data_IF_309425491301
#
_entry.id   IF_309425491301
#
_cell.length_a   1.000
_cell.length_b   1.000
_cell.length_c   1.000
_cell.angle_alpha   90.00
_cell.angle_beta   90.00
_cell.angle_gamma   90.00
#
_symmetry.space_group_name_H-M   'P 1'
#
loop_
_entity.id
_entity.type
_entity.pdbx_description
1 polymer ?
#
# COMPACT_ATOMS: atom_id res chain seq x y z
N UNK A 1 -16.63 14.26 -32.27
CA UNK A 1 -15.81 13.53 -31.13
C UNK A 1 -15.03 12.70 -32.76
N UNK A 2 -13.44 12.25 -32.78
CA UNK A 2 -13.27 11.34 -33.76
C UNK A 2 -13.32 10.09 -33.07
N UNK A 3 -13.50 8.77 -33.23
CA UNK A 3 -13.89 7.52 -32.65
C UNK A 3 -12.94 6.89 -31.90
N UNK A 4 -11.79 7.65 -32.40
CA UNK A 4 -10.67 7.30 -30.86
C UNK A 4 -11.21 7.95 -29.80
N UNK A 5 -11.11 9.02 -29.83
CA UNK A 5 -11.52 9.87 -28.57
C UNK A 5 -12.74 9.41 -28.15
N UNK A 6 -13.95 8.89 -28.82
CA UNK A 6 -15.01 8.71 -28.42
C UNK A 6 -14.61 7.79 -27.22
N UNK A 7 -13.86 6.52 -27.76
CA UNK A 7 -13.57 5.17 -26.82
C UNK A 7 -13.09 5.48 -25.86
N UNK A 8 -11.95 6.92 -26.02
CA UNK A 8 -11.23 7.20 -24.40
C UNK A 8 -11.94 7.68 -23.71
N UNK A 9 -13.22 8.32 -24.06
CA UNK A 9 -13.80 9.48 -23.02
C UNK A 9 -14.76 7.98 -22.93
N UNK A 10 -15.69 7.04 -23.09
CA UNK A 10 -16.20 5.76 -22.48
C UNK A 10 -15.58 5.39 -21.70
N UNK A 11 -14.04 4.87 -22.11
CA UNK A 11 -13.35 4.00 -20.65
C UNK A 11 -13.16 5.36 -19.59
N UNK A 12 -13.26 6.43 -19.71
CA UNK A 12 -12.99 7.85 -18.57
C UNK A 12 -14.37 7.58 -18.01
N UNK A 13 -15.22 7.42 -18.74
CA UNK A 13 -17.21 7.31 -17.70
C UNK A 13 -16.91 6.27 -17.12
N UNK A 14 -16.68 5.24 -18.19
CA UNK A 14 -16.97 3.49 -17.22
C UNK A 14 -15.90 3.35 -15.94
N UNK A 15 -14.61 3.86 -16.02
CA UNK A 15 -13.79 3.51 -14.98
C UNK A 15 -14.70 4.56 -13.37
N UNK A 16 -14.93 5.79 -13.84
CA UNK A 16 -16.06 6.45 -12.97
C UNK A 16 -16.97 5.99 -12.20
N UNK A 17 -17.47 4.70 -13.22
CA UNK A 17 -19.07 3.92 -12.52
C UNK A 17 -19.83 3.97 -12.84
N UNK A 18 -20.09 5.12 -14.08
CA UNK A 18 -21.08 6.26 -15.04
C UNK A 18 -22.12 4.48 -15.34
N UNK A 19 -23.05 4.64 -15.61
CA UNK A 19 -23.71 3.44 -16.59
C UNK A 19 -24.07 4.16 -17.85
N UNK A 20 -24.67 2.61 -18.55
CA UNK A 20 -24.70 2.61 -19.70
C UNK A 20 -25.53 3.53 -20.27
N UNK A 21 -26.77 3.92 -19.55
CA UNK A 21 -27.71 5.01 -19.93
C UNK A 21 -27.29 6.30 -19.94
N UNK A 22 -26.89 6.94 -18.93
CA UNK A 22 -26.09 7.95 -18.86
C UNK A 22 -24.52 8.01 -19.88
N UNK A 23 -23.62 7.16 -20.40
CA UNK A 23 -22.53 7.43 -21.31
C UNK A 23 -23.24 7.78 -22.60
N UNK A 24 -24.48 6.53 -23.07
CA UNK A 24 -25.53 6.61 -24.35
C UNK A 24 -26.02 8.02 -24.46
N UNK A 25 -26.14 8.98 -23.42
CA UNK A 25 -26.67 10.27 -23.47
C UNK A 25 -25.55 11.40 -24.06
N UNK A 26 -24.61 11.14 -23.45
CA UNK A 26 -23.44 12.36 -23.38
C UNK A 26 -22.26 11.67 -24.36
N UNK A 27 -22.44 9.93 -25.00
CA UNK A 27 -21.47 10.46 -26.22
C UNK A 27 -21.68 9.99 -27.45
N UNK A 28 -23.32 10.17 -27.77
CA UNK A 28 -24.59 9.90 -28.30
C UNK A 28 -24.51 9.03 -28.97
N UNK A 29 -24.36 7.62 -28.45
CA UNK A 29 -23.81 6.55 -29.17
C UNK A 29 -25.06 5.37 -28.27
N UNK A 30 -24.96 4.07 -29.35
CA UNK A 30 -26.27 2.93 -28.93
C UNK A 30 -26.22 2.45 -27.72
N UNK A 31 -26.80 1.55 -26.65
CA UNK A 31 -26.56 0.89 -25.58
C UNK A 31 -25.72 -0.55 -26.50
N UNK A 32 -25.67 -1.07 -27.67
CA UNK A 32 -25.43 -1.75 -28.42
C UNK A 32 -23.75 -1.52 -28.82
N UNK A 33 -23.45 -0.57 -28.50
CA UNK A 33 -22.35 -0.04 -28.99
C UNK A 33 -21.59 0.19 -28.09
N UNK A 34 -22.11 0.35 -26.61
CA UNK A 34 -21.53 0.46 -25.00
C UNK A 34 -21.04 -1.20 -25.18
N UNK A 35 -22.36 -2.03 -24.74
CA UNK A 35 -22.10 -3.39 -25.18
C UNK A 35 -20.80 -4.29 -25.24
N UNK A 36 -20.42 -3.13 -26.73
CA UNK A 36 -19.43 -3.58 -27.55
C UNK A 36 -18.30 -3.37 -27.16
N UNK A 37 -18.18 -1.82 -26.84
CA UNK A 37 -17.11 -1.29 -25.91
C UNK A 37 -16.34 -1.74 -24.73
N UNK A 38 -17.48 -2.15 -24.03
CA UNK A 38 -17.33 -2.81 -22.87
C UNK A 38 -16.27 -4.14 -22.77
N UNK A 39 -16.81 -5.21 -23.46
CA UNK A 39 -15.91 -6.67 -23.98
C UNK A 39 -14.33 -5.96 -24.46
N UNK A 40 -14.69 -4.92 -25.36
CA UNK A 40 -13.60 -4.96 -26.09
C UNK A 40 -12.54 -3.64 -25.78
N UNK A 41 -12.94 -2.66 -24.25
CA UNK A 41 -11.85 -2.25 -23.59
C UNK A 41 -11.80 -2.24 -21.84
N UNK A 42 -12.18 -3.69 -21.89
CA UNK A 42 -12.77 -3.91 -20.13
C UNK A 42 -11.14 -4.22 -19.62
N UNK A 43 -10.03 -4.46 -20.18
CA UNK A 43 -8.56 -4.16 -19.82
C UNK A 43 -8.48 -2.98 -19.80
N UNK A 44 -8.57 -1.76 -20.15
CA UNK A 44 -8.31 -0.06 -20.50
C UNK A 44 -9.04 0.17 -18.80
N UNK A 45 -10.36 0.08 -18.94
CA UNK A 45 -11.01 0.41 -17.92
C UNK A 45 -11.16 -0.26 -16.75
N UNK A 46 -10.35 -1.47 -16.27
CA UNK A 46 -9.57 -1.77 -15.25
C UNK A 46 -8.64 -1.54 -14.58
N UNK A 47 -7.44 -1.20 -15.40
CA UNK A 47 -6.59 -0.61 -15.55
C UNK A 47 -6.62 1.13 -15.46
N UNK A 48 -7.10 1.90 -15.73
CA UNK A 48 -7.32 3.00 -15.52
C UNK A 48 -8.51 3.35 -14.12
N UNK A 49 -9.58 2.04 -13.65
CA UNK A 49 -10.29 1.82 -12.42
C UNK A 49 -8.63 1.91 -11.48
N UNK A 50 -8.10 0.79 -11.56
CA UNK A 50 -7.02 0.35 -10.69
C UNK A 50 -5.94 1.61 -10.18
N UNK A 51 -5.38 2.56 -11.81
CA UNK A 51 -4.71 3.58 -11.01
C UNK A 51 -5.37 4.76 -10.19
N UNK A 52 -6.47 5.14 -10.77
CA UNK A 52 -7.64 5.47 -9.75
C UNK A 52 -8.04 5.78 -8.47
N UNK A 53 -8.13 4.07 -8.74
CA UNK A 53 -7.81 4.06 -6.57
C UNK A 53 -6.20 3.74 -5.84
N UNK A 54 -5.63 3.61 -6.75
CA UNK A 54 -3.85 3.57 -6.60
C UNK A 54 -3.51 5.38 -5.80
N UNK A 55 -4.05 6.51 -7.14
CA UNK A 55 -4.06 7.64 -6.61
C UNK A 55 -4.72 8.21 -5.53
N UNK A 56 -6.33 7.53 -5.49
CA UNK A 56 -6.96 8.21 -4.13
C UNK A 56 -5.88 7.31 -2.59
N UNK A 57 -5.65 6.09 -2.90
CA UNK A 57 -5.17 5.21 -1.97
C UNK A 57 -3.70 6.36 -1.63
N UNK A 58 -2.78 6.75 -2.28
CA UNK A 58 -1.98 7.56 -2.30
C UNK A 58 -1.87 9.00 -1.61
N UNK A 59 -3.50 9.54 -1.92
CA UNK A 59 -3.75 10.60 -1.36
C UNK A 59 -3.98 10.64 -0.08
N UNK A 60 -4.51 9.47 0.14
CA UNK A 60 -5.51 9.37 1.87
C UNK A 60 -4.17 8.78 2.50
N UNK A 61 -3.33 8.95 2.38
CA UNK A 61 -1.88 8.00 3.01
C UNK A 61 -2.58 5.93 3.31
N UNK A 62 -2.78 5.70 2.46
CA UNK A 62 -3.20 4.36 2.87
C UNK A 62 -2.02 3.28 2.06
N UNK A 63 -0.96 4.14 1.19
CA UNK A 63 0.57 3.67 0.71
C UNK A 63 0.87 3.52 2.24
N UNK A 64 2.13 2.90 2.19
CA UNK A 64 3.62 2.92 3.25
C UNK A 64 4.16 4.26 2.78
N UNK A 65 4.57 4.12 1.59
CA UNK A 65 5.34 5.47 1.15
C UNK A 65 4.67 6.49 1.59
N UNK A 66 3.41 7.01 1.48
CA UNK A 66 2.46 8.03 1.23
C UNK A 66 2.41 8.17 2.94
N UNK A 67 2.39 7.00 3.96
CA UNK A 67 2.08 7.35 5.18
C UNK A 67 3.81 7.52 6.04
N UNK A 68 4.60 7.38 5.24
CA UNK A 68 6.33 7.42 5.47
C UNK A 68 6.36 9.43 5.28
N UNK A 69 5.95 9.78 4.09
CA UNK A 69 5.98 11.14 3.52
C UNK A 69 5.35 11.87 5.07
N UNK A 70 4.17 11.43 5.44
CA UNK A 70 2.99 12.56 5.64
C UNK A 70 3.76 12.31 7.34
N UNK A 71 4.01 10.98 7.81
CA UNK A 71 4.80 11.48 8.93
C UNK A 71 6.18 12.31 9.51
N UNK A 72 6.87 12.05 8.35
CA UNK A 72 8.12 12.78 8.56
C UNK A 72 7.69 14.11 8.55
N UNK A 73 7.22 14.91 7.42
CA UNK A 73 6.45 15.93 6.98
C UNK A 73 6.35 16.77 8.12
N UNK A 74 5.58 16.18 9.19
CA UNK A 74 4.87 16.34 10.42
C UNK A 74 5.92 16.56 11.48
N UNK A 75 6.86 15.51 11.49
CA UNK A 75 8.05 15.73 12.24
C UNK A 75 8.77 16.42 12.29
N UNK A 76 9.06 17.06 11.40
CA UNK A 76 10.04 18.03 10.84
C UNK A 76 9.38 19.23 11.24
N UNK A 77 7.99 19.99 11.04
CA UNK A 77 7.49 20.85 11.70
C UNK A 77 7.60 20.78 13.29
N UNK A 78 6.96 19.69 13.81
CA UNK A 78 7.22 19.45 15.20
C UNK A 78 8.58 19.54 15.61
N UNK A 79 9.65 19.47 15.28
CA UNK A 79 11.36 19.42 15.48
C UNK A 79 11.37 20.88 14.85
N UNK A 80 10.95 21.90 14.16
CA UNK A 80 11.54 23.20 13.82
C UNK A 80 10.73 23.72 15.03
N UNK A 81 9.03 23.51 15.30
CA UNK A 81 8.59 23.99 16.83
C UNK A 81 9.43 24.20 18.26
N UNK A 82 9.83 22.79 18.13
CA UNK A 82 10.69 22.44 19.33
C UNK A 82 12.12 23.14 19.49
N UNK A 83 12.58 23.66 18.29
CA UNK A 83 14.22 24.25 18.55
C UNK A 83 14.07 25.49 18.35
N UNK A 84 12.39 26.45 17.94
CA UNK A 84 12.26 27.85 18.36
C UNK A 84 11.57 27.97 19.95
N UNK A 85 11.42 26.87 20.47
CA UNK A 85 10.29 26.88 21.83
C UNK A 85 11.47 27.35 22.75
N UNK A 86 10.89 28.29 23.80
CA UNK A 86 11.71 28.66 24.96
C UNK A 86 11.47 27.74 26.11
N UNK A 87 11.88 26.74 26.47
CA UNK A 87 11.67 25.65 27.86
C UNK A 87 11.25 26.35 28.83
N UNK A 88 12.12 27.62 28.93
CA UNK A 88 11.43 28.21 30.61
C UNK A 88 10.82 29.28 30.69
N UNK A 89 10.08 29.49 29.14
CA UNK A 89 8.73 30.27 29.46
C UNK A 89 7.51 29.09 29.20
N UNK A 90 7.21 28.55 28.27
CA UNK A 90 6.46 27.22 28.07
C UNK A 90 6.98 26.18 28.21
N UNK A 91 5.80 24.90 28.79
CA UNK A 91 5.93 23.33 29.02
C UNK A 91 5.84 23.13 27.94
N UNK A 92 7.18 22.64 26.88
CA UNK A 92 7.08 21.75 26.01
C UNK A 92 6.72 20.51 25.94
N UNK A 93 6.43 19.72 27.53
CA UNK A 93 5.69 18.30 27.19
C UNK A 93 5.32 17.57 26.36
N UNK A 94 4.08 19.04 25.44
CA UNK A 94 3.16 17.99 24.67
C UNK A 94 3.64 18.08 23.40
N UNK A 95 4.76 18.97 22.84
CA UNK A 95 5.22 18.89 21.67
C UNK A 95 6.71 17.61 21.56
N UNK A 96 6.97 17.69 22.79
CA UNK A 96 8.22 16.41 22.87
C UNK A 96 7.24 15.05 23.48
N UNK A 97 5.66 14.96 23.55
CA UNK A 97 4.99 13.81 23.64
C UNK A 97 4.82 13.28 21.94
N UNK A 98 4.39 14.58 21.53
CA UNK A 98 3.75 14.75 19.67
C UNK A 98 5.76 14.01 18.82
N UNK A 99 6.44 14.52 19.19
CA UNK A 99 8.02 14.36 18.71
C UNK A 99 8.07 12.75 18.60
N UNK A 100 7.50 11.86 20.36
CA UNK A 100 7.95 10.80 20.38
C UNK A 100 6.68 9.49 20.06
N UNK A 101 6.02 10.03 20.01
CA UNK A 101 4.60 9.76 18.94
C UNK A 101 4.85 9.32 17.29
N UNK A 102 5.04 10.19 16.46
CA UNK A 102 5.65 10.46 15.58
C UNK A 102 6.45 9.65 15.03
N UNK A 103 7.53 10.08 16.17
CA UNK A 103 8.81 8.97 15.82
C UNK A 103 8.40 7.16 16.00
N UNK A 104 7.68 7.06 16.90
CA UNK A 104 7.11 5.48 16.95
C UNK A 104 5.91 5.39 15.86
N UNK A 105 5.56 5.93 15.28
CA UNK A 105 4.89 5.68 14.48
C UNK A 105 5.67 5.69 13.25
N UNK A 106 6.54 6.92 12.72
CA UNK A 106 7.34 6.57 11.67
C UNK A 106 8.15 5.25 11.72
N UNK A 107 8.86 5.18 13.09
CA UNK A 107 9.67 4.18 13.15
C UNK A 107 8.74 2.53 12.64
N UNK A 108 7.47 2.69 13.47
CA UNK A 108 6.59 1.00 12.95
C UNK A 108 6.28 1.06 11.58
N UNK A 109 6.50 2.11 10.11
CA UNK A 109 6.26 1.73 9.09
C UNK A 109 7.67 0.84 8.91
N UNK A 110 8.92 1.47 9.24
CA UNK A 110 9.99 0.67 8.94
C UNK A 110 9.63 -0.76 8.21
N UNK A 111 10.09 -0.85 7.09
CA UNK A 111 10.39 -2.31 6.41
C UNK A 111 11.75 -2.60 6.34
N UNK A 112 12.45 -3.49 6.15
CA UNK A 112 13.81 -3.70 5.31
C UNK A 112 14.37 -3.83 3.92
N UNK A 113 14.62 -2.82 4.00
CA UNK A 113 15.33 -2.58 2.17
C UNK A 113 16.02 -4.41 0.92
N UNK A 114 16.24 -5.38 2.08
CA UNK A 114 16.26 -6.80 1.58
C UNK A 114 14.99 -7.49 1.24
N UNK A 115 14.59 -7.96 -0.21
CA UNK A 115 13.79 -9.18 -0.41
C UNK A 115 14.26 -10.05 0.62
N UNK A 116 12.31 -10.22 1.04
CA UNK A 116 12.60 -11.34 1.71
C UNK A 116 13.24 -12.65 0.95
N UNK A 117 13.52 -13.59 1.72
CA UNK A 117 14.21 -15.03 0.24
C UNK A 117 12.54 -15.65 0.10
N UNK A 118 12.44 -15.74 -1.42
CA UNK A 118 11.33 -16.67 -1.99
C UNK A 118 11.48 -18.32 -1.47
N UNK A 119 10.60 -18.60 -1.63
CA UNK A 119 11.06 -20.09 -1.14
C UNK A 119 10.50 -20.82 -2.52
N UNK A 120 11.59 -21.66 -2.91
CA UNK A 120 11.39 -22.31 -3.80
C UNK A 120 10.90 -23.73 -3.95
N UNK A 121 10.72 -24.53 -3.02
CA UNK A 121 9.79 -25.21 -2.74
C UNK A 121 9.44 -25.89 -0.85
N UNK A 122 8.90 -26.75 -0.51
CA UNK A 122 8.17 -26.67 0.49
C UNK A 122 8.87 -27.75 1.06
N UNK A 123 10.22 -28.16 1.55
CA UNK A 123 10.90 -29.09 1.92
C UNK A 123 11.35 -28.49 3.36
N UNK A 124 11.70 -29.67 3.89
CA UNK A 124 12.71 -29.40 5.57
C UNK A 124 13.59 -28.53 5.49
N UNK A 125 14.52 -28.13 4.35
CA UNK A 125 15.56 -27.58 4.03
C UNK A 125 15.34 -26.10 3.82
N UNK A 126 14.20 -26.01 2.42
CA UNK A 126 13.94 -25.10 2.31
C UNK A 126 13.33 -24.52 3.31
N UNK A 127 12.09 -24.51 4.72
CA UNK A 127 11.45 -24.22 5.47
C UNK A 127 12.90 -23.66 6.76
N UNK A 128 13.89 -24.65 6.87
CA UNK A 128 14.85 -24.14 7.64
C UNK A 128 15.63 -22.98 7.56
N UNK A 129 15.94 -22.98 5.84
CA UNK A 129 16.54 -21.36 5.50
C UNK A 129 15.75 -20.39 5.65
N UNK A 130 14.38 -20.38 5.49
CA UNK A 130 13.28 -19.61 5.47
C UNK A 130 13.10 -19.08 6.78
N UNK A 131 13.39 -20.42 8.07
CA UNK A 131 13.29 -19.83 9.29
C UNK A 131 14.63 -19.00 9.68
N UNK A 132 15.78 -18.94 9.08
CA UNK A 132 17.20 -18.58 8.99
C UNK A 132 17.12 -17.38 8.81
N UNK A 133 16.21 -16.88 7.59
CA UNK A 133 16.33 -15.60 6.98
C UNK A 133 15.16 -15.04 7.88
N UNK A 134 14.17 -15.33 8.42
CA UNK A 134 13.16 -14.98 9.16
C UNK A 134 13.90 -14.37 10.57
N UNK A 135 15.01 -15.04 11.18
CA UNK A 135 15.91 -14.67 12.42
C UNK A 135 16.34 -13.63 12.02
N UNK A 136 17.03 -13.64 10.84
CA UNK A 136 18.02 -12.13 10.09
C UNK A 136 17.34 -10.96 10.33
N UNK A 137 15.96 -11.38 9.67
CA UNK A 137 15.25 -9.95 9.58
C UNK A 137 14.71 -9.40 10.96
N UNK A 138 14.58 -10.15 11.58
CA UNK A 138 14.32 -9.49 12.87
C UNK A 138 15.29 -9.38 13.67
N UNK A 139 16.18 -9.80 13.74
CA UNK A 139 18.03 -9.27 13.96
C UNK A 139 18.65 -7.90 13.53
N UNK A 140 18.09 -7.61 12.22
CA UNK A 140 18.11 -6.56 12.01
C UNK A 140 17.19 -5.20 12.21
N UNK A 141 15.87 -6.02 12.70
CA UNK A 141 15.00 -4.97 12.99
C UNK A 141 13.80 -4.54 11.39
N UNK A 142 14.29 -5.58 10.50
CA UNK A 142 13.78 -5.21 9.61
C UNK A 142 12.61 -5.22 9.38
N UNK A 143 11.50 -5.98 10.38
CA UNK A 143 9.90 -6.89 10.32
C UNK A 143 10.28 -6.41 11.86
N UNK A 144 8.00 -5.72 11.91
CA UNK A 144 7.51 -6.13 12.79
C UNK A 144 7.64 -6.78 14.21
N UNK A 145 7.75 -7.01 15.55
CA UNK A 145 7.65 -8.36 16.16
C UNK A 145 6.17 -9.05 15.70
N UNK A 146 5.06 -8.49 15.57
CA UNK A 146 3.69 -9.14 15.35
C UNK A 146 3.96 -9.88 13.85
N UNK A 147 4.85 -9.57 12.77
CA UNK A 147 4.91 -10.23 11.59
C UNK A 147 5.83 -11.20 11.91
N UNK A 148 6.60 -10.97 12.42
CA UNK A 148 7.97 -12.34 12.87
C UNK A 148 6.97 -13.62 13.60
N UNK A 149 6.12 -13.54 14.47
CA UNK A 149 5.13 -13.78 15.08
C UNK A 149 4.05 -14.91 14.19
N UNK A 150 3.51 -13.92 13.21
CA UNK A 150 2.96 -14.36 11.91
C UNK A 150 3.43 -15.64 10.90
N UNK A 151 4.63 -14.97 10.60
CA UNK A 151 5.79 -15.98 9.63
C UNK A 151 5.74 -16.80 10.46
N UNK A 152 6.68 -16.73 11.58
CA UNK A 152 7.41 -17.99 12.14
C UNK A 152 5.99 -19.29 12.38
N UNK A 153 4.46 -18.77 12.90
CA UNK A 153 3.53 -19.76 12.94
C UNK A 153 3.53 -20.25 11.62
N UNK A 154 3.35 -19.69 10.22
CA UNK A 154 3.26 -19.95 8.96
C UNK A 154 4.48 -21.17 9.11
N UNK A 155 5.38 -21.19 9.37
CA UNK A 155 6.67 -21.62 8.50
C UNK A 155 6.70 -22.94 9.81
N UNK A 156 6.02 -22.75 10.60
CA UNK A 156 5.54 -24.21 12.17
C UNK A 156 5.13 -24.60 11.28
N UNK A 157 3.93 -24.56 10.55
CA UNK A 157 2.59 -25.45 10.43
C UNK A 157 3.39 -26.01 9.06
N UNK A 158 3.73 -25.21 8.44
CA UNK A 158 4.42 -25.77 7.04
C UNK A 158 5.32 -26.97 7.43
N UNK A 159 6.54 -27.04 8.68
CA UNK A 159 6.89 -27.72 9.09
C UNK A 159 6.57 -29.23 9.75
N UNK A 160 5.58 -29.17 10.20
CA UNK A 160 4.77 -29.89 10.67
C UNK A 160 3.36 -30.79 9.91
N UNK A 161 2.80 -29.78 8.64
CA UNK A 161 2.41 -30.64 7.82
C UNK A 161 3.86 -31.80 6.90
N UNK A 162 4.76 -31.32 6.37
CA UNK A 162 5.72 -31.89 5.63
C UNK A 162 6.24 -32.88 6.73
N UNK A 163 6.25 -33.11 7.83
CA UNK A 163 6.53 -34.52 9.18
C UNK A 163 4.98 -35.14 8.70
N UNK A 164 4.35 -34.55 8.53
CA UNK A 164 2.54 -35.51 8.25
C UNK A 164 2.68 -36.51 6.72
N UNK A 165 3.32 -36.19 5.92
CA UNK A 165 3.55 -36.66 4.40
C UNK A 165 4.68 -37.82 4.45
#
# INVERSE_FOLDING_TARGET
MKPAELKKEYVRLRAEGQSYSSICEQLHISKSTCTKWEKALAAQIDELKRAELAELCESYSMTKEARIRRLGDTLEKINAALEQADFTAVDPAKLLDFKLKYTEALKGEYIGTKPALELDSVDAKGIVTALADLLNRVRAGDITTEQAQKESGILAQLLKAYDTV
#
